data_IF_727884361160
#
_entry.id   IF_727884361160
#
_cell.length_a   1.000
_cell.length_b   1.000
_cell.length_c   1.000
_cell.angle_alpha   90.00
_cell.angle_beta   90.00
_cell.angle_gamma   90.00
#
_symmetry.space_group_name_H-M   'P 1'
#
loop_
_entity.id
_entity.type
_entity.pdbx_description
1 polymer ?
#
# COMPACT_ATOMS: atom_id res chain seq x y z
N UNK A 1 60.48 10.52 6.16
CA UNK A 1 59.51 10.77 5.04
C UNK A 1 58.25 9.47 5.95
N UNK A 2 57.38 10.89 6.15
CA UNK A 2 56.08 10.55 6.75
C UNK A 2 55.05 10.27 5.94
N UNK A 3 54.21 8.74 5.51
CA UNK A 3 53.48 7.98 4.69
C UNK A 3 52.17 8.84 5.44
N UNK A 4 51.15 9.72 4.72
CA UNK A 4 50.32 10.36 5.52
C UNK A 4 49.20 9.00 4.15
N UNK A 5 48.60 8.29 5.30
CA UNK A 5 47.49 7.17 5.41
C UNK A 5 46.37 8.31 4.59
N UNK A 6 45.64 8.47 3.46
CA UNK A 6 44.38 8.40 3.25
C UNK A 6 43.40 7.37 4.13
N UNK A 7 42.91 7.47 4.40
CA UNK A 7 42.00 6.60 4.98
C UNK A 7 40.42 6.85 4.23
N UNK A 8 40.14 6.23 3.00
CA UNK A 8 39.26 6.50 2.31
C UNK A 8 38.02 6.31 3.15
N UNK A 9 37.34 7.25 3.36
CA UNK A 9 35.93 6.59 4.08
C UNK A 9 34.87 6.42 3.16
N UNK A 10 34.41 5.37 3.00
CA UNK A 10 33.40 4.72 1.92
C UNK A 10 32.10 4.91 2.67
N UNK A 11 31.45 6.35 2.45
CA UNK A 11 30.00 6.53 2.92
C UNK A 11 29.10 5.59 1.81
N UNK A 12 28.66 4.46 2.61
CA UNK A 12 27.41 3.28 2.26
C UNK A 12 26.29 4.56 2.10
N UNK A 13 25.99 5.12 1.03
CA UNK A 13 24.41 5.99 1.29
C UNK A 13 23.57 4.78 1.08
N UNK A 14 22.96 4.56 2.11
CA UNK A 14 21.91 3.86 2.55
C UNK A 14 20.50 4.11 2.04
N UNK A 15 20.57 3.63 0.67
CA UNK A 15 18.72 3.85 -0.06
C UNK A 15 18.07 3.68 0.46
N UNK A 16 17.54 4.33 1.39
CA UNK A 16 15.76 4.08 1.78
C UNK A 16 15.04 3.46 1.44
N UNK A 17 14.98 2.16 1.06
CA UNK A 17 13.74 2.05 0.29
C UNK A 17 12.31 3.08 0.52
N UNK A 18 11.69 3.57 0.04
CA UNK A 18 10.72 3.90 -0.11
C UNK A 18 9.50 3.07 0.17
N UNK A 19 8.95 3.02 1.12
CA UNK A 19 7.74 2.03 1.39
C UNK A 19 6.09 2.59 0.56
N UNK A 20 5.53 1.87 -0.53
CA UNK A 20 4.30 2.71 -1.18
C UNK A 20 3.13 2.14 0.57
N UNK A 21 2.34 2.92 0.88
CA UNK A 21 1.60 3.19 1.52
C UNK A 21 0.04 3.35 0.84
N UNK A 22 -0.59 2.05 1.06
CA UNK A 22 -2.37 2.57 1.01
C UNK A 22 -3.38 2.41 2.19
N UNK A 23 -4.09 3.15 1.71
CA UNK A 23 -5.32 3.63 3.28
C UNK A 23 -6.44 3.85 2.63
N UNK A 24 -7.09 2.66 2.82
CA UNK A 24 -8.59 2.89 1.86
C UNK A 24 -9.61 2.43 3.42
N UNK A 25 -10.44 3.14 3.04
CA UNK A 25 -11.64 3.46 3.57
C UNK A 25 -12.94 2.88 2.98
N UNK A 26 -13.51 2.17 4.22
CA UNK A 26 -14.44 0.78 3.67
C UNK A 26 -15.58 1.23 4.53
N UNK A 27 -16.64 0.46 4.23
CA UNK A 27 -17.85 -0.45 4.94
C UNK A 27 -17.78 -1.55 4.92
N UNK A 28 -17.99 -2.30 5.87
CA UNK A 28 -18.41 -3.73 6.14
C UNK A 28 -19.26 -4.40 5.45
N UNK A 29 -20.41 -2.91 4.61
CA UNK A 29 -21.61 -3.87 4.09
C UNK A 29 -21.56 -3.30 2.67
N UNK A 30 -20.30 -2.74 2.34
CA UNK A 30 -20.48 -2.48 0.97
C UNK A 30 -19.64 -3.45 0.05
N UNK A 31 -20.50 -3.79 -1.16
CA UNK A 31 -20.10 -4.55 -2.00
C UNK A 31 -18.69 -4.54 -2.58
N UNK A 32 -18.11 -3.12 -3.70
CA UNK A 32 -17.58 -2.69 -3.91
C UNK A 32 -16.07 -2.55 -3.16
N UNK A 33 -16.57 -2.26 -1.72
CA UNK A 33 -15.36 -1.84 -1.12
C UNK A 33 -14.55 -3.52 -0.51
N UNK A 34 -15.75 -4.52 -0.58
CA UNK A 34 -14.94 -5.89 -0.52
C UNK A 34 -14.64 -6.42 -1.85
N UNK A 35 -14.44 -5.76 -3.32
CA UNK A 35 -13.66 -6.01 -3.96
C UNK A 35 -12.12 -5.40 -3.98
N UNK A 36 -12.49 -3.90 -3.60
CA UNK A 36 -11.48 -3.22 -3.18
C UNK A 36 -10.51 -3.94 -2.27
N UNK A 37 -10.78 -4.51 -1.56
CA UNK A 37 -10.20 -5.25 -0.01
C UNK A 37 -9.54 -6.09 -1.11
N UNK A 38 -10.14 -7.38 -1.64
CA UNK A 38 -9.60 -8.23 -1.83
C UNK A 38 -8.49 -8.14 -2.78
N UNK A 39 -8.67 -7.20 -4.13
CA UNK A 39 -7.70 -6.78 -4.80
C UNK A 39 -6.20 -6.51 -4.08
N UNK A 40 -6.85 -5.42 -2.89
CA UNK A 40 -5.44 -5.31 -2.34
C UNK A 40 -4.50 -5.62 -1.21
N UNK A 41 -5.62 -6.53 -0.81
CA UNK A 41 -4.69 -7.39 0.69
C UNK A 41 -4.24 -8.84 0.26
N UNK A 42 -4.95 -9.39 -1.13
CA UNK A 42 -5.11 -10.56 -1.49
C UNK A 42 -4.08 -10.46 -3.32
N UNK A 43 -3.96 -9.29 -3.57
CA UNK A 43 -2.67 -9.77 -4.61
C UNK A 43 -1.71 -8.21 -4.37
N UNK A 44 -2.05 -7.26 -4.39
CA UNK A 44 -0.60 -5.77 -4.11
C UNK A 44 0.24 -6.54 -3.41
N UNK A 45 -0.65 -6.75 -1.87
CA UNK A 45 0.39 -6.91 -0.78
C UNK A 45 1.32 -7.87 -1.16
N UNK A 46 0.86 -9.05 -1.90
CA UNK A 46 2.18 -9.48 -2.69
C UNK A 46 3.05 -9.69 -3.64
N UNK A 47 2.75 -8.81 -4.47
CA UNK A 47 3.01 -8.19 -5.45
C UNK A 47 4.47 -7.22 -4.96
N UNK A 48 4.15 -6.27 -4.24
CA UNK A 48 5.00 -5.24 -3.66
C UNK A 48 5.66 -5.59 -2.46
N UNK A 49 6.85 -6.02 -2.08
CA UNK A 49 7.68 -6.44 -1.05
C UNK A 49 7.45 -5.47 0.32
N UNK A 50 7.64 -3.86 -0.37
CA UNK A 50 7.59 -2.83 1.05
C UNK A 50 6.31 -2.29 0.96
N UNK A 51 5.07 -2.86 0.22
CA UNK A 51 3.90 -2.06 0.56
C UNK A 51 3.38 -2.68 1.85
N UNK A 52 2.41 -0.89 2.60
CA UNK A 52 1.78 -1.63 3.51
C UNK A 52 0.28 -1.08 3.23
N UNK A 53 -0.47 -1.75 4.41
CA UNK A 53 -1.88 -1.21 3.96
C UNK A 53 -2.34 -0.23 5.40
N UNK A 54 -3.16 0.48 4.99
CA UNK A 54 -3.92 0.91 6.44
C UNK A 54 -5.52 0.59 6.15
N UNK A 55 -6.38 -0.21 7.04
CA UNK A 55 -7.53 -0.52 6.31
C UNK A 55 -8.38 0.29 7.25
N UNK A 56 -9.67 1.46 7.33
CA UNK A 56 -9.88 2.37 8.06
C UNK A 56 -11.45 2.20 7.53
N UNK A 57 -12.02 1.58 8.93
CA UNK A 57 -13.77 1.38 8.87
C UNK A 57 -14.18 2.96 8.68
N UNK A 58 -14.61 3.76 7.98
CA UNK A 58 -15.25 4.98 7.82
C UNK A 58 -16.79 4.95 8.29
N UNK A 59 -17.77 3.49 8.94
CA UNK A 59 -18.16 3.64 9.73
C UNK A 59 -18.35 4.01 11.63
N UNK A 60 -17.34 3.78 11.91
CA UNK A 60 -17.18 3.78 13.08
C UNK A 60 -16.52 5.17 13.21
N UNK A 61 -17.14 6.03 14.07
CA UNK A 61 -17.39 7.03 14.84
C UNK A 61 -15.99 7.82 15.05
N UNK A 62 -14.98 7.14 15.94
CA UNK A 62 -13.54 7.12 15.66
C UNK A 62 -12.92 7.83 14.61
N UNK A 63 -12.99 7.10 13.06
CA UNK A 63 -12.49 6.79 12.29
C UNK A 63 -13.29 8.64 11.60
N UNK A 64 -14.26 8.98 11.95
CA UNK A 64 -15.30 9.92 10.97
C UNK A 64 -13.81 10.99 10.59
N UNK A 65 -13.37 11.74 11.55
CA UNK A 65 -12.75 12.84 11.67
C UNK A 65 -11.53 12.79 10.26
N UNK A 66 -10.88 10.77 10.34
CA UNK A 66 -9.77 10.90 9.48
C UNK A 66 -10.33 10.61 7.97
N UNK A 67 -11.48 10.06 8.05
CA UNK A 67 -12.20 10.04 6.54
C UNK A 67 -12.57 11.31 5.69
N UNK A 68 -13.18 12.05 6.92
CA UNK A 68 -13.60 13.87 5.90
C UNK A 68 -12.24 14.24 5.72
N UNK A 69 -11.22 14.19 6.34
CA UNK A 69 -9.85 14.66 6.06
C UNK A 69 -9.61 14.21 4.78
N UNK A 70 -9.52 13.24 4.98
CA UNK A 70 -9.00 12.05 3.36
C UNK A 70 -10.25 12.57 2.14
N UNK A 71 -11.27 12.88 2.71
CA UNK A 71 -12.33 13.61 1.10
C UNK A 71 -11.83 15.01 1.04
N UNK A 72 -11.35 15.91 2.06
CA UNK A 72 -10.94 16.77 1.59
C UNK A 72 -9.33 17.09 0.76
N UNK A 73 -8.27 16.32 1.12
CA UNK A 73 -7.44 15.66 0.73
C UNK A 73 -7.44 15.30 -1.11
N UNK A 74 -8.47 14.78 -0.76
CA UNK A 74 -8.80 14.51 -2.35
C UNK A 74 -9.65 15.22 -3.40
N UNK A 75 -10.15 16.46 -2.55
CA UNK A 75 -11.26 17.23 -3.39
C UNK A 75 -12.36 16.31 -3.83
N UNK A 76 -12.93 15.60 -3.14
CA UNK A 76 -14.03 14.78 -3.09
C UNK A 76 -15.31 15.47 -1.87
N UNK A 77 -16.09 16.46 -2.60
CA UNK A 77 -16.71 16.91 -2.02
C UNK A 77 -18.32 16.17 -0.93
N UNK A 78 -18.63 14.99 -1.32
CA UNK A 78 -19.42 14.04 -0.48
C UNK A 78 -18.39 12.40 -0.48
N UNK A 79 -18.49 11.49 0.42
CA UNK A 79 -18.08 10.63 0.93
C UNK A 79 -18.79 9.36 0.69
N UNK A 80 -18.48 8.94 -0.51
CA UNK A 80 -19.07 7.10 -0.70
C UNK A 80 -17.75 6.18 -0.59
N UNK A 81 -17.77 5.18 -0.51
CA UNK A 81 -16.79 4.53 0.13
C UNK A 81 -16.85 3.14 -1.34
N UNK A 82 -15.98 2.81 -1.05
CA UNK A 82 -14.50 2.87 -0.75
C UNK A 82 -13.36 4.12 -1.36
N UNK A 83 -13.05 4.83 -0.34
CA UNK A 83 -11.95 5.58 -1.18
C UNK A 83 -10.17 4.72 -0.94
N UNK A 84 -9.68 5.51 -1.69
CA UNK A 84 -8.25 4.29 -1.87
C UNK A 84 -6.98 5.91 -1.63
N UNK A 85 -6.24 5.65 -1.00
CA UNK A 85 -5.28 6.81 -1.14
C UNK A 85 -3.78 6.20 -1.32
N UNK A 86 -3.43 6.89 -2.02
CA UNK A 86 -1.98 5.79 -2.58
C UNK A 86 -0.90 7.35 -2.96
N UNK A 87 -0.28 7.91 -1.48
CA UNK A 87 0.53 9.42 -1.64
C UNK A 87 -0.87 10.39 -2.04
N UNK A 88 -0.07 10.72 -3.26
CA UNK A 88 -1.27 12.21 -3.81
C UNK A 88 -2.51 11.84 -4.45
N UNK A 89 -2.13 10.57 -5.11
CA UNK A 89 -3.14 9.68 -5.49
C UNK A 89 -4.76 9.04 -4.60
N UNK A 90 -5.55 9.52 -5.52
CA UNK A 90 -7.23 8.92 -4.42
C UNK A 90 -7.90 8.68 -5.90
N UNK A 91 -8.91 7.81 -5.44
CA UNK A 91 -9.46 7.09 -5.99
C UNK A 91 -10.85 6.68 -4.93
N UNK A 92 -12.39 7.30 -5.41
CA UNK A 92 -13.52 6.90 -5.30
C UNK A 92 -14.66 6.18 -5.50
N UNK A 93 -14.89 4.90 -5.04
CA UNK A 93 -15.35 3.84 -5.58
C UNK A 93 -14.22 2.68 -6.18
N UNK A 94 -14.73 1.46 -6.24
CA UNK A 94 -13.61 0.67 -7.28
C UNK A 94 -14.42 -0.47 -8.23
N UNK A 95 -13.87 -0.42 -9.44
CA UNK A 95 -13.85 -1.66 -10.26
C UNK A 95 -12.42 -2.11 -10.85
N UNK A 96 -12.80 -3.47 -11.51
CA UNK A 96 -11.20 -4.46 -11.55
C UNK A 96 -10.60 -3.13 -12.86
N UNK A 97 -11.16 -2.11 -13.15
CA UNK A 97 -10.74 -1.34 -14.83
C UNK A 97 -9.41 0.09 -14.15
N UNK A 98 -9.72 -0.09 -12.57
CA UNK A 98 -8.47 0.49 -11.45
C UNK A 98 -7.24 0.18 -11.25
N UNK A 99 -7.54 -1.31 -11.72
CA UNK A 99 -6.25 -2.23 -11.17
C UNK A 99 -4.83 -1.42 -11.31
N UNK A 100 -5.34 -1.58 -12.60
CA UNK A 100 -3.92 -1.11 -13.30
C UNK A 100 -3.23 0.50 -12.96
N UNK A 101 -4.15 1.12 -12.73
CA UNK A 101 -4.10 3.08 -12.12
C UNK A 101 -3.69 2.67 -11.04
N UNK A 102 -4.30 1.71 -9.93
CA UNK A 102 -3.87 1.59 -8.66
C UNK A 102 -2.23 1.20 -8.35
N UNK A 103 -2.27 0.11 -9.57
CA UNK A 103 -0.66 -0.29 -9.45
C UNK A 103 0.22 0.68 -9.61
N UNK A 104 -0.04 1.46 -10.98
CA UNK A 104 0.84 2.60 -11.22
C UNK A 104 0.95 4.08 -10.49
N UNK A 105 0.04 4.45 -9.82
CA UNK A 105 0.25 4.80 -7.92
C UNK A 105 1.00 4.53 -7.04
N UNK A 106 1.30 2.98 -6.83
CA UNK A 106 1.86 2.46 -6.10
C UNK A 106 3.42 2.41 -6.52
N UNK A 107 3.49 2.41 -7.45
CA UNK A 107 4.90 2.46 -8.09
C UNK A 107 5.84 3.68 -8.31
N UNK A 108 5.03 4.89 -8.36
CA UNK A 108 5.60 6.29 -8.70
C UNK A 108 6.58 6.28 -7.78
N UNK A 109 7.08 6.43 -6.84
CA UNK A 109 8.15 6.75 -5.52
C UNK A 109 8.66 5.06 -5.77
N UNK A 110 8.60 4.18 -6.68
CA UNK A 110 9.64 2.94 -6.35
C UNK A 110 10.85 3.25 -7.12
N UNK A 111 11.69 2.48 -7.11
CA UNK A 111 12.75 1.80 -8.07
C UNK A 111 12.92 1.20 -9.48
N UNK A 112 13.82 1.34 -10.15
CA UNK A 112 13.36 0.31 -11.18
C UNK A 112 13.42 -1.33 -10.40
N UNK A 113 14.28 -1.49 -9.54
CA UNK A 113 14.40 -2.87 -9.59
C UNK A 113 13.09 -3.39 -8.55
N UNK A 114 12.72 -2.31 -7.95
CA UNK A 114 11.45 -2.52 -6.50
C UNK A 114 10.56 -2.69 -8.15
N UNK A 115 10.48 -2.56 -8.96
CA UNK A 115 9.03 -2.40 -10.26
C UNK A 115 9.72 -3.71 -10.73
N UNK A 116 10.90 -3.99 -10.99
CA UNK A 116 11.35 -5.42 -11.50
C UNK A 116 10.60 -6.33 -10.83
N UNK A 117 11.02 -6.34 -9.35
CA UNK A 117 10.49 -7.02 -8.04
C UNK A 117 9.01 -7.50 -8.16
N UNK A 118 8.03 -6.51 -8.06
CA UNK A 118 6.73 -6.60 -8.40
C UNK A 118 5.96 -7.39 -9.63
N UNK A 119 7.00 -6.93 -10.65
CA UNK A 119 6.76 -8.10 -12.07
C UNK A 119 6.59 -9.46 -11.79
N UNK A 120 8.16 -9.83 -11.52
CA UNK A 120 8.20 -10.92 -11.19
C UNK A 120 7.87 -11.47 -10.14
N UNK A 121 7.06 -11.30 -9.11
CA UNK A 121 5.86 -11.41 -8.22
C UNK A 121 4.81 -11.91 -9.02
N UNK A 122 4.51 -11.06 -9.51
CA UNK A 122 2.96 -11.09 -9.94
C UNK A 122 2.81 -12.18 -11.32
N UNK A 123 4.10 -12.58 -11.60
CA UNK A 123 3.84 -13.77 -12.91
C UNK A 123 4.53 -14.94 -12.08
N UNK A 124 5.03 -14.80 -10.81
CA UNK A 124 5.36 -16.29 -10.40
C UNK A 124 3.68 -16.58 -9.36
N UNK A 125 2.92 -15.53 -9.11
CA UNK A 125 1.29 -15.52 -8.27
C UNK A 125 0.88 -15.96 -9.68
N UNK A 126 1.20 -15.79 -10.77
CA UNK A 126 0.04 -16.83 -11.86
C UNK A 126 0.16 -18.25 -12.13
N UNK A 127 1.43 -18.33 -12.19
CA UNK A 127 2.00 -19.99 -12.09
C UNK A 127 1.49 -20.62 -11.35
N UNK A 128 1.71 -20.42 -9.50
CA UNK A 128 1.16 -20.94 -8.56
C UNK A 128 1.08 -20.03 -7.46
N UNK A 129 -0.73 -19.49 -7.38
CA UNK A 129 -0.72 -18.64 -6.45
C UNK A 129 -1.01 -19.02 -5.22
N UNK A 130 -0.85 -19.90 -4.60
CA UNK A 130 -0.92 -20.96 -3.12
C UNK A 130 0.26 -21.23 -2.80
N UNK A 131 1.25 -21.90 -3.66
CA UNK A 131 2.52 -22.16 -3.15
C UNK A 131 3.57 -20.32 -2.87
N UNK A 132 2.81 -20.03 -4.00
CA UNK A 132 4.00 -18.21 -3.86
C UNK A 132 3.04 -17.70 -2.50
N UNK A 133 1.89 -17.48 -2.37
CA UNK A 133 1.26 -16.82 -1.28
C UNK A 133 2.20 -17.18 0.09
N UNK A 134 1.90 -18.90 0.57
CA UNK A 134 2.09 -19.66 1.68
C UNK A 134 3.45 -18.80 1.58
N UNK A 135 4.63 -19.03 0.68
CA UNK A 135 6.31 -18.45 1.32
C UNK A 135 6.12 -16.62 1.38
N UNK A 136 5.32 -16.19 1.05
CA UNK A 136 4.98 -14.47 1.64
C UNK A 136 3.74 -14.48 2.66
N UNK A 137 3.50 -15.09 2.85
CA UNK A 137 2.15 -15.30 3.81
C UNK A 137 2.91 -14.21 5.12
N UNK A 138 3.75 -13.61 5.32
CA UNK A 138 4.69 -12.84 6.23
C UNK A 138 4.01 -11.42 6.02
N UNK A 139 3.78 -10.79 4.43
CA UNK A 139 3.67 -9.99 3.89
C UNK A 139 1.91 -9.32 4.55
N UNK A 140 1.03 -10.14 5.06
CA UNK A 140 -0.32 -9.73 5.56
C UNK A 140 0.29 -9.12 6.81
N UNK A 141 1.46 -9.15 8.06
CA UNK A 141 1.83 -8.27 9.02
C UNK A 141 1.57 -6.91 8.40
N UNK A 142 2.14 -6.39 7.27
CA UNK A 142 1.75 -5.06 6.61
C UNK A 142 0.70 -4.15 7.10
N UNK A 143 -0.65 -5.40 6.98
CA UNK A 143 -1.92 -4.58 6.67
C UNK A 143 -2.15 -4.41 8.69
N UNK A 144 -3.11 -3.04 8.31
CA UNK A 144 -3.12 -2.73 9.64
C UNK A 144 -4.59 -2.24 9.70
N UNK A 145 -5.48 -2.98 10.48
CA UNK A 145 -6.54 -2.12 11.10
C UNK A 145 -6.64 -1.15 11.88
N UNK A 146 -7.96 0.32 11.36
CA UNK A 146 -8.05 0.92 12.08
C UNK A 146 -9.34 1.01 12.82
N UNK A 147 -9.33 -0.28 13.89
CA UNK A 147 -10.98 -0.41 14.27
C UNK A 147 -11.15 0.10 16.14
N UNK A 148 -10.04 0.63 16.29
CA UNK A 148 -10.28 1.52 17.64
C UNK A 148 -8.92 2.10 17.97
N UNK A 149 -9.24 2.73 18.33
CA UNK A 149 -7.98 4.19 19.58
C UNK A 149 -7.65 2.96 20.01
N UNK A 150 -6.50 2.55 20.38
CA UNK A 150 -5.87 1.97 21.78
C UNK A 150 -6.28 3.15 22.47
N UNK A 151 -7.32 3.24 23.62
CA UNK A 151 -7.08 4.44 24.84
C UNK A 151 -5.81 3.84 25.31
N UNK A 152 -4.96 4.96 25.28
CA UNK A 152 -3.66 4.87 26.77
C UNK A 152 -3.82 5.90 27.87
#
# INVERSE_FOLDING_TARGET
MKILKFALCCMCFVSTASAANIRIFYSPTCPHCHHALDFIQNNLIYEYDNLSIVRVNATLQENRQEFIDALKKCGYQSGGVPVIVIGEKCYQGYGESLNDEIRSAVEVDLTNAQKKSANQNREDMKKDRDAFVAKKASRQNAITDRTEKKNK
#
